data_IF_422235444366
#
_entry.id   IF_422235444366
#
_cell.length_a   1.000
_cell.length_b   1.000
_cell.length_c   1.000
_cell.angle_alpha   90.00
_cell.angle_beta   90.00
_cell.angle_gamma   90.00
#
_symmetry.space_group_name_H-M   'P 1'
#
loop_
_entity.id
_entity.type
_entity.pdbx_description
1 polymer ?
#
# COMPACT_ATOMS: atom_id res chain seq x y z
N UNK A 1 7.82 -14.27 0.07
CA UNK A 1 6.70 -13.55 0.20
C UNK A 1 6.75 -12.18 -0.54
N UNK A 2 5.92 -12.40 -1.50
CA UNK A 2 6.10 -11.28 -2.65
C UNK A 2 5.55 -9.77 -2.31
N UNK A 3 5.85 -9.07 -2.34
CA UNK A 3 5.46 -7.27 -1.65
C UNK A 3 3.98 -7.23 -1.91
N UNK A 4 3.12 -7.59 -2.89
CA UNK A 4 1.85 -8.00 -3.14
C UNK A 4 1.05 -8.30 -1.95
N UNK A 5 1.49 -9.71 -1.62
CA UNK A 5 1.30 -10.39 -0.11
C UNK A 5 1.50 -9.70 1.21
N UNK A 6 2.64 -8.72 1.37
CA UNK A 6 2.99 -7.77 2.50
C UNK A 6 1.76 -6.48 2.61
N UNK A 7 1.45 -6.22 1.37
CA UNK A 7 0.37 -4.80 1.18
C UNK A 7 -1.15 -5.92 1.48
N UNK A 8 -1.18 -6.36 1.39
CA UNK A 8 -2.45 -7.53 1.72
C UNK A 8 -2.52 -7.58 3.30
N UNK A 9 -1.57 -8.37 3.57
CA UNK A 9 -1.40 -8.88 5.00
C UNK A 9 -1.97 -7.17 6.04
N UNK A 10 -0.82 -5.73 5.28
CA UNK A 10 -0.88 -4.40 6.24
C UNK A 10 -2.25 -4.22 6.19
N UNK A 11 -3.20 -4.66 4.48
CA UNK A 11 -4.56 -4.08 4.56
C UNK A 11 -5.43 -4.58 5.76
N UNK A 12 -5.40 -6.20 5.73
CA UNK A 12 -5.93 -6.68 7.02
C UNK A 12 -6.01 -6.26 8.25
N UNK A 13 -4.16 -6.13 8.69
CA UNK A 13 -4.22 -5.52 10.09
C UNK A 13 -4.57 -4.44 9.72
N UNK A 14 -4.66 -3.37 9.63
CA UNK A 14 -5.27 -1.89 9.28
C UNK A 14 -6.69 -2.15 9.32
N UNK A 15 -7.48 -3.00 8.57
CA UNK A 15 -9.35 -2.78 8.74
C UNK A 15 -9.57 -3.67 10.08
N UNK A 16 -8.75 -4.38 10.42
CA UNK A 16 -9.02 -5.14 12.49
C UNK A 16 -8.71 -4.21 13.29
N UNK A 17 -8.19 -2.97 13.47
CA UNK A 17 -7.95 -1.65 14.00
C UNK A 17 -8.78 -1.08 13.65
N UNK A 18 -9.16 -0.43 12.50
CA UNK A 18 -10.12 0.59 12.06
C UNK A 18 -11.73 -0.01 12.08
N UNK A 19 -12.07 -1.18 11.30
CA UNK A 19 -13.43 -1.91 12.25
C UNK A 19 -13.59 -3.15 13.17
N UNK A 20 -14.49 -2.82 13.60
CA UNK A 20 -15.22 -4.00 14.63
C UNK A 20 -15.08 -5.46 13.90
N UNK A 21 -15.95 -5.63 12.93
CA UNK A 21 -16.08 -6.25 11.64
C UNK A 21 -15.25 -6.07 10.70
N UNK A 22 -14.09 -6.69 10.53
CA UNK A 22 -13.72 -5.91 8.66
C UNK A 22 -14.29 -6.70 7.65
N UNK A 23 -15.21 -6.54 6.87
CA UNK A 23 -15.99 -7.28 5.82
C UNK A 23 -14.83 -7.33 4.74
N UNK A 24 -14.72 -7.94 4.13
CA UNK A 24 -13.53 -8.41 2.85
C UNK A 24 -13.57 -7.12 1.88
N UNK A 25 -14.54 -6.51 1.69
CA UNK A 25 -14.59 -5.30 0.84
C UNK A 25 -13.58 -4.26 1.30
N UNK A 26 -13.98 -3.54 2.74
CA UNK A 26 -13.29 -2.95 3.62
C UNK A 26 -11.68 -2.94 3.34
N UNK A 27 -11.54 -4.51 3.13
CA UNK A 27 -9.68 -5.14 3.45
C UNK A 27 -9.17 -4.81 1.41
N UNK A 28 -10.39 -4.81 1.10
CA UNK A 28 -9.75 -4.88 -0.33
C UNK A 28 -9.70 -3.29 -1.08
N UNK A 29 -10.60 -2.46 -0.08
CA UNK A 29 -11.05 -1.32 -0.39
C UNK A 29 -9.43 -0.75 0.34
N UNK A 30 -9.06 -0.90 1.19
CA UNK A 30 -7.55 -0.70 1.83
C UNK A 30 -6.79 -1.18 0.85
N UNK A 31 -6.78 -2.12 0.28
CA UNK A 31 -5.28 -3.11 -0.04
C UNK A 31 -5.39 -1.89 -1.70
N UNK A 32 -6.28 -1.39 -2.29
CA UNK A 32 -6.38 -0.82 -3.30
C UNK A 32 -5.39 0.46 -3.15
N UNK A 33 -5.79 1.12 -2.19
CA UNK A 33 -5.36 2.43 -1.62
C UNK A 33 -4.10 2.36 -1.66
N UNK A 34 -3.47 1.24 -0.90
CA UNK A 34 -2.02 0.61 -0.28
C UNK A 34 -1.19 0.62 -1.84
N UNK A 35 -1.80 0.04 -2.59
CA UNK A 35 -1.22 -0.24 -4.26
C UNK A 35 -1.42 0.93 -4.37
N UNK A 36 -2.22 2.06 -5.14
CA UNK A 36 -1.90 3.21 -5.27
C UNK A 36 -0.84 4.29 -5.13
N UNK A 37 -0.94 4.27 -3.35
CA UNK A 37 -0.37 4.69 -2.84
C UNK A 37 1.55 4.07 -3.18
N UNK A 38 2.12 2.93 -3.11
CA UNK A 38 3.13 2.56 -3.55
C UNK A 38 2.93 2.24 -4.63
N UNK A 39 2.08 2.80 -5.61
CA UNK A 39 2.76 3.00 -6.88
C UNK A 39 3.00 4.41 -7.71
N UNK A 40 2.19 5.50 -6.58
CA UNK A 40 2.57 6.78 -6.56
C UNK A 40 3.97 7.12 -5.98
N UNK A 41 4.50 5.93 -5.02
CA UNK A 41 5.81 6.47 -3.93
C UNK A 41 6.71 6.00 -4.79
N UNK A 42 6.43 4.51 -6.05
CA UNK A 42 7.02 4.21 -6.98
C UNK A 42 8.02 5.07 -7.41
N UNK A 43 6.64 6.09 -8.48
CA UNK A 43 7.40 7.20 -9.30
C UNK A 43 8.09 7.89 -8.74
N UNK A 44 7.56 8.68 -7.03
CA UNK A 44 8.36 9.52 -6.85
C UNK A 44 9.64 8.98 -5.88
N UNK A 45 10.11 7.88 -6.23
CA UNK A 45 11.40 7.32 -5.86
C UNK A 45 12.41 7.68 -6.89
N UNK A 46 12.03 6.74 -8.24
CA UNK A 46 12.65 7.14 -9.30
C UNK A 46 13.06 8.08 -9.80
N UNK A 47 12.21 9.52 -9.36
CA UNK A 47 12.73 10.58 -9.88
C UNK A 47 13.61 11.22 -8.99
N UNK A 48 13.83 10.51 -7.57
CA UNK A 48 14.86 10.95 -6.58
C UNK A 48 16.58 10.33 -7.40
N UNK A 49 16.54 9.33 -7.97
CA UNK A 49 17.62 8.98 -8.76
C UNK A 49 18.00 9.68 -9.42
N UNK A 50 17.24 10.57 -9.95
CA UNK A 50 18.32 11.25 -11.61
C UNK A 50 17.96 13.03 -10.92
N UNK A 51 18.22 12.85 -9.55
CA UNK A 51 18.40 14.34 -8.87
C UNK A 51 19.70 14.36 -7.83
N UNK A 52 20.56 13.46 -8.57
CA UNK A 52 22.03 13.34 -7.74
C UNK A 52 22.43 14.26 -9.16
N UNK A 53 22.34 15.99 -8.48
CA UNK A 53 23.09 17.21 -8.98
C UNK A 53 24.41 17.04 -9.06
N UNK A 54 24.85 17.36 -10.56
CA UNK A 54 26.34 17.04 -11.18
C UNK A 54 27.51 18.60 -10.17
#
# INVERSE_FOLDING_TARGET
MTETEKLLISAQDLARRIFEEPSEKAVMDLFQELCAERDRMAWATEGRESATVH
#
